data_IF_049106452247
#
_entry.id   IF_049106452247
#
_cell.length_a   1.000
_cell.length_b   1.000
_cell.length_c   1.000
_cell.angle_alpha   90.00
_cell.angle_beta   90.00
_cell.angle_gamma   90.00
#
_symmetry.space_group_name_H-M   'P 1'
#
loop_
_entity.id
_entity.type
_entity.pdbx_description
1 polymer ?
#
# COMPACT_ATOMS: atom_id res chain seq x y z
N UNK A 1 88.60 -26.17 -14.69
CA UNK A 1 88.25 -27.47 -14.98
C UNK A 1 86.56 -27.88 -14.91
N UNK A 2 85.37 -27.97 -15.76
CA UNK A 2 84.65 -27.54 -15.91
C UNK A 2 83.21 -27.72 -14.75
N UNK A 3 82.10 -26.96 -14.76
CA UNK A 3 81.12 -27.03 -14.05
C UNK A 3 80.65 -28.23 -14.78
N UNK A 4 80.15 -29.22 -14.43
CA UNK A 4 78.73 -30.16 -14.72
C UNK A 4 77.47 -29.71 -14.94
N UNK A 5 77.54 -29.66 -16.53
CA UNK A 5 76.50 -29.15 -17.50
C UNK A 5 74.97 -29.85 -16.85
N UNK A 6 74.33 -29.18 -15.61
CA UNK A 6 72.97 -30.12 -15.50
C UNK A 6 72.03 -29.71 -16.44
N UNK A 7 70.97 -31.15 -17.19
CA UNK A 7 70.06 -30.77 -17.67
C UNK A 7 70.44 -31.46 -19.49
N UNK A 8 69.37 -31.91 -19.90
CA UNK A 8 69.54 -32.69 -20.98
C UNK A 8 69.30 -31.70 -21.98
N UNK A 9 70.30 -31.68 -23.09
CA UNK A 9 69.93 -31.39 -24.27
C UNK A 9 68.79 -30.89 -25.48
N UNK A 10 68.04 -30.06 -25.44
CA UNK A 10 66.55 -30.03 -26.12
C UNK A 10 66.59 -30.80 -27.23
N UNK A 11 68.15 -31.20 -28.28
CA UNK A 11 68.01 -31.94 -29.48
C UNK A 11 67.30 -33.43 -28.98
N UNK A 12 67.92 -33.81 -27.70
CA UNK A 12 67.61 -35.00 -27.28
C UNK A 12 66.76 -35.29 -26.31
N UNK A 13 65.84 -34.31 -26.04
CA UNK A 13 64.13 -34.59 -25.64
C UNK A 13 62.85 -35.03 -26.73
N UNK A 14 61.65 -35.29 -26.65
CA UNK A 14 60.94 -36.02 -27.73
C UNK A 14 59.88 -34.36 -28.30
N UNK A 15 59.80 -34.41 -29.61
CA UNK A 15 59.38 -33.11 -30.29
C UNK A 15 58.05 -32.44 -29.42
N UNK A 16 57.35 -33.03 -28.58
CA UNK A 16 56.38 -32.19 -27.76
C UNK A 16 57.07 -31.55 -26.71
N UNK A 17 58.63 -32.40 -26.01
CA UNK A 17 59.38 -31.41 -24.43
C UNK A 17 60.63 -30.26 -25.36
N UNK A 18 60.45 -30.51 -26.95
CA UNK A 18 61.05 -29.50 -27.37
C UNK A 18 60.07 -27.87 -27.57
N UNK A 19 59.25 -28.37 -28.27
CA UNK A 19 58.32 -27.16 -28.48
C UNK A 19 57.73 -26.55 -26.77
N UNK A 20 57.67 -26.94 -25.58
CA UNK A 20 57.45 -25.96 -24.18
C UNK A 20 58.92 -25.79 -23.76
N UNK A 21 60.37 -26.53 -24.15
CA UNK A 21 61.38 -26.18 -23.45
C UNK A 21 61.77 -24.67 -23.95
N UNK A 22 62.27 -23.57 -22.96
CA UNK A 22 62.83 -22.27 -22.95
C UNK A 22 64.17 -22.47 -23.01
N UNK A 23 65.14 -22.51 -24.09
CA UNK A 23 66.25 -22.65 -23.42
C UNK A 23 67.03 -23.54 -24.92
N UNK A 24 68.56 -23.74 -24.25
CA UNK A 24 69.23 -24.79 -24.98
C UNK A 24 69.16 -26.62 -24.16
N UNK A 25 69.03 -26.57 -22.92
CA UNK A 25 68.66 -27.38 -22.18
C UNK A 25 66.96 -27.48 -21.40
N UNK A 26 66.76 -29.13 -21.51
CA UNK A 26 65.72 -29.21 -20.73
C UNK A 26 65.67 -29.89 -19.09
N UNK A 27 65.14 -29.65 -18.30
CA UNK A 27 65.38 -29.68 -17.03
C UNK A 27 64.02 -30.18 -16.30
N UNK A 28 63.67 -31.05 -15.81
CA UNK A 28 62.58 -32.01 -15.44
C UNK A 28 62.42 -31.06 -13.93
N UNK A 29 63.29 -30.72 -13.31
CA UNK A 29 63.21 -29.62 -11.84
C UNK A 29 62.45 -28.52 -12.12
N UNK A 30 63.02 -27.64 -13.28
CA UNK A 30 62.90 -26.59 -13.53
C UNK A 30 61.38 -25.87 -14.07
N UNK A 31 61.00 -27.35 -15.28
CA UNK A 31 59.65 -27.41 -15.84
C UNK A 31 58.73 -27.89 -14.54
N UNK A 32 58.96 -28.69 -13.76
CA UNK A 32 58.04 -28.78 -12.61
C UNK A 32 57.99 -27.32 -11.71
N UNK A 33 58.93 -27.20 -11.04
CA UNK A 33 59.30 -26.06 -10.09
C UNK A 33 58.29 -24.68 -11.04
N UNK A 34 58.59 -24.76 -12.11
CA UNK A 34 57.51 -23.33 -12.91
C UNK A 34 56.42 -23.57 -13.17
N UNK A 35 55.87 -25.23 -13.92
CA UNK A 35 54.55 -25.55 -13.54
C UNK A 35 53.91 -25.40 -12.44
N UNK A 36 54.44 -25.60 -11.05
CA UNK A 36 53.75 -25.44 -9.39
C UNK A 36 53.33 -24.14 -9.39
N UNK A 37 54.87 -22.86 -9.49
CA UNK A 37 54.39 -22.00 -9.60
C UNK A 37 53.31 -21.23 -10.52
N UNK A 38 53.43 -21.41 -11.64
CA UNK A 38 52.09 -21.11 -12.56
C UNK A 38 51.12 -21.44 -11.62
N UNK A 39 50.64 -22.53 -11.69
CA UNK A 39 49.61 -23.52 -10.65
C UNK A 39 49.13 -22.49 -9.64
N UNK A 40 50.36 -22.39 -8.68
CA UNK A 40 50.07 -21.87 -7.77
C UNK A 40 49.73 -19.87 -8.10
N UNK A 41 50.47 -19.60 -8.96
CA UNK A 41 50.02 -18.19 -9.29
C UNK A 41 48.59 -17.58 -9.93
N UNK A 42 48.29 -18.96 -10.77
CA UNK A 42 47.04 -18.99 -11.55
C UNK A 42 45.42 -19.09 -10.37
N UNK A 43 46.33 -20.18 -9.36
CA UNK A 43 45.33 -20.55 -7.79
C UNK A 43 44.73 -18.78 -7.21
N UNK A 44 45.91 -18.30 -6.93
CA UNK A 44 45.76 -16.95 -6.14
C UNK A 44 45.05 -15.60 -6.66
N UNK A 45 45.06 -15.74 -8.36
CA UNK A 45 44.68 -15.22 -9.10
C UNK A 45 43.24 -15.58 -9.12
N UNK A 46 42.57 -16.98 -9.69
CA UNK A 46 41.12 -17.35 -10.01
C UNK A 46 40.94 -17.39 -8.66
N UNK A 47 41.18 -18.15 -7.46
CA UNK A 47 40.17 -17.85 -6.00
C UNK A 47 40.08 -16.45 -5.76
N UNK A 48 40.95 -15.24 -5.75
CA UNK A 48 40.88 -13.75 -5.35
C UNK A 48 39.99 -13.32 -6.93
N UNK A 49 39.58 -13.59 -7.90
CA UNK A 49 38.77 -13.19 -8.40
C UNK A 49 37.55 -13.87 -8.25
N UNK A 50 37.36 -14.97 -7.90
CA UNK A 50 36.23 -16.25 -7.61
C UNK A 50 35.75 -15.24 -6.28
N UNK A 51 36.41 -15.25 -5.33
CA UNK A 51 35.88 -14.34 -3.87
C UNK A 51 35.57 -12.81 -3.92
N UNK A 52 36.36 -12.88 -4.92
CA UNK A 52 35.67 -11.05 -4.92
C UNK A 52 34.28 -11.16 -5.58
N UNK A 53 33.90 -11.96 -7.25
CA UNK A 53 32.69 -11.83 -7.20
C UNK A 53 31.77 -12.61 -6.99
N UNK A 54 32.56 -13.91 -5.94
CA UNK A 54 31.41 -14.24 -4.79
C UNK A 54 30.40 -13.81 -3.66
N UNK A 55 31.78 -12.68 -3.25
CA UNK A 55 31.21 -11.34 -2.70
C UNK A 55 30.38 -10.45 -2.85
N UNK A 56 30.87 -9.88 -3.98
CA UNK A 56 29.83 -9.15 -4.62
C UNK A 56 28.44 -9.36 -4.90
N UNK A 57 28.17 -10.96 -5.79
CA UNK A 57 27.04 -11.70 -5.85
C UNK A 57 26.00 -12.03 -4.57
N UNK A 58 27.08 -12.11 -2.93
CA UNK A 58 26.65 -12.23 -1.68
C UNK A 58 25.73 -10.74 -1.39
N UNK A 59 26.73 -10.21 -1.27
CA UNK A 59 26.42 -8.85 -1.31
C UNK A 59 25.07 -8.39 -1.43
N UNK A 60 25.00 -8.45 -3.22
CA UNK A 60 23.79 -8.24 -3.95
C UNK A 60 22.78 -8.91 -3.55
N UNK A 61 22.56 -10.12 -3.28
CA UNK A 61 21.27 -11.04 -2.79
C UNK A 61 20.84 -11.43 -1.32
N UNK A 62 22.05 -10.65 -0.60
CA UNK A 62 21.94 -10.23 0.92
C UNK A 62 21.11 -9.07 1.05
N UNK A 63 21.45 -8.00 0.28
CA UNK A 63 20.65 -6.92 -0.01
C UNK A 63 19.30 -6.52 -0.21
N UNK A 64 19.25 -7.41 -1.54
CA UNK A 64 17.87 -7.74 -1.91
C UNK A 64 16.84 -8.18 -1.27
N UNK A 65 17.47 -9.30 -0.30
CA UNK A 65 16.63 -9.68 0.79
C UNK A 65 16.34 -9.43 1.74
N UNK A 66 16.95 -8.22 2.03
CA UNK A 66 16.60 -7.24 3.66
C UNK A 66 15.97 -6.04 2.73
N UNK A 67 15.99 -5.92 1.94
CA UNK A 67 15.24 -4.95 1.57
C UNK A 67 13.57 -5.52 1.27
N UNK A 68 13.62 -6.84 0.42
CA UNK A 68 12.50 -7.19 0.56
C UNK A 68 11.90 -7.68 1.81
N UNK A 69 12.44 -8.36 3.00
CA UNK A 69 12.08 -8.45 4.44
C UNK A 69 11.69 -6.94 5.28
N UNK A 70 12.14 -5.58 4.47
CA UNK A 70 11.62 -4.45 4.99
C UNK A 70 10.62 -3.83 4.76
N UNK A 71 10.31 -3.87 3.16
CA UNK A 71 9.11 -3.92 2.73
C UNK A 71 7.93 -4.57 2.84
N UNK A 72 8.22 -5.98 3.49
CA UNK A 72 7.02 -6.63 4.25
C UNK A 72 6.38 -5.89 5.21
N UNK A 73 7.44 -5.49 6.18
CA UNK A 73 7.09 -4.49 7.44
C UNK A 73 6.13 -3.34 6.75
N UNK A 74 6.83 -2.43 5.95
CA UNK A 74 6.18 -1.39 6.00
C UNK A 74 5.06 -1.17 5.09
N UNK A 75 4.75 -2.60 4.01
CA UNK A 75 3.69 -2.85 3.48
C UNK A 75 2.45 -3.02 5.01
N UNK A 76 2.92 -4.00 5.85
CA UNK A 76 1.94 -4.37 6.70
C UNK A 76 1.78 -3.31 7.83
N UNK A 77 2.57 -2.06 7.97
CA UNK A 77 2.22 -1.35 8.81
C UNK A 77 1.39 -0.46 8.12
N UNK A 78 1.70 -0.10 7.05
CA UNK A 78 0.47 0.46 5.95
C UNK A 78 -0.87 0.21 5.99
N UNK A 79 -0.54 -1.36 5.66
CA UNK A 79 -2.26 -2.12 5.66
C UNK A 79 -2.69 -2.09 7.70
N UNK A 80 -2.03 -1.50 8.58
CA UNK A 80 -2.50 -1.59 9.95
C UNK A 80 -3.52 -0.30 9.97
N UNK A 81 -2.76 0.82 9.35
CA UNK A 81 -2.74 2.19 9.35
C UNK A 81 -4.19 2.35 8.56
N UNK A 82 -4.23 1.54 7.41
CA UNK A 82 -5.76 1.33 6.34
C UNK A 82 -6.57 0.73 7.51
N UNK A 83 -6.77 -0.39 7.96
CA UNK A 83 -7.58 -1.09 9.20
C UNK A 83 -7.66 0.06 10.06
N UNK A 84 -7.24 0.96 10.59
CA UNK A 84 -7.38 2.16 11.50
C UNK A 84 -7.79 3.09 11.53
N UNK A 85 -7.87 3.69 9.99
CA UNK A 85 -8.35 4.61 8.70
C UNK A 85 -9.91 4.26 8.74
N UNK A 86 -9.93 2.83 8.35
CA UNK A 86 -11.70 2.04 7.78
C UNK A 86 -12.01 2.07 9.02
N UNK A 87 -11.93 1.38 9.84
CA UNK A 87 -12.53 1.87 11.44
C UNK A 87 -13.01 2.96 11.90
N UNK A 88 -12.37 3.85 12.23
CA UNK A 88 -12.64 5.50 12.32
C UNK A 88 -13.86 5.78 11.21
N UNK A 89 -13.28 5.63 10.03
CA UNK A 89 -14.40 6.04 9.17
C UNK A 89 -15.88 5.34 9.15
N UNK A 90 -15.73 3.91 9.41
CA UNK A 90 -17.21 3.25 9.47
C UNK A 90 -17.90 4.03 10.80
N UNK A 91 -17.19 4.43 12.21
CA UNK A 91 -17.62 4.65 13.57
C UNK A 91 -18.22 6.04 12.66
N UNK A 92 -17.69 6.97 12.20
CA UNK A 92 -18.14 8.22 11.61
C UNK A 92 -19.61 8.17 10.71
N UNK A 93 -19.32 7.07 9.70
CA UNK A 93 -20.35 6.86 8.69
C UNK A 93 -21.65 6.11 9.60
N UNK A 94 -21.11 5.84 10.62
CA UNK A 94 -22.59 5.09 11.34
C UNK A 94 -22.87 5.87 12.52
N UNK A 95 -22.82 7.51 12.67
CA UNK A 95 -23.33 8.34 13.82
C UNK A 95 -23.83 9.39 12.62
N UNK A 96 -23.42 9.53 11.17
CA UNK A 96 -23.79 10.21 9.97
C UNK A 96 -25.14 9.82 9.78
N UNK A 97 -25.04 8.45 9.47
CA UNK A 97 -26.36 7.86 8.88
C UNK A 97 -27.23 7.85 9.86
N UNK A 98 -26.93 7.44 10.92
CA UNK A 98 -27.90 7.38 12.24
C UNK A 98 -28.62 8.61 12.38
N UNK A 99 -28.32 9.90 12.38
CA UNK A 99 -28.32 11.24 11.96
C UNK A 99 -29.55 11.52 11.10
N UNK A 100 -29.14 11.45 10.37
CA UNK A 100 -29.76 11.39 8.47
C UNK A 100 -31.21 10.77 8.91
N UNK A 101 -31.16 9.38 9.39
CA UNK A 101 -32.40 8.49 9.32
C UNK A 101 -32.91 8.96 10.28
N UNK A 102 -32.48 9.80 11.42
CA UNK A 102 -33.41 10.14 12.87
C UNK A 102 -34.24 11.61 11.94
N UNK A 103 -33.49 12.26 11.08
CA UNK A 103 -33.97 13.08 10.58
C UNK A 103 -35.14 12.63 9.63
N UNK A 104 -34.66 11.77 8.99
CA UNK A 104 -36.05 11.44 8.03
C UNK A 104 -37.24 10.44 7.96
N UNK A 105 -36.82 9.87 9.63
CA UNK A 105 -37.81 9.40 10.52
C UNK A 105 -38.75 10.09 11.33
N UNK A 106 -38.25 11.65 10.94
CA UNK A 106 -39.13 13.08 11.55
C UNK A 106 -40.05 13.85 10.95
N UNK A 107 -39.44 13.43 9.67
CA UNK A 107 -39.55 14.42 8.59
C UNK A 107 -41.29 14.91 8.44
N UNK A 108 -42.65 14.08 8.39
CA UNK A 108 -43.70 14.19 8.52
C UNK A 108 -44.80 14.96 10.30
N UNK A 109 -43.24 14.63 11.37
CA UNK A 109 -43.63 14.88 12.32
C UNK A 109 -44.04 16.63 12.16
N UNK A 110 -45.44 17.14 13.20
CA UNK A 110 -45.76 18.16 13.22
C UNK A 110 -45.16 18.47 14.89
N UNK A 111 -44.37 19.06 14.47
CA UNK A 111 -43.16 19.90 15.69
C UNK A 111 -42.19 20.81 15.16
N UNK A 112 -42.52 21.83 15.90
CA UNK A 112 -41.73 23.32 15.62
C UNK A 112 -40.39 22.85 15.19
N UNK A 113 -39.95 21.78 16.03
CA UNK A 113 -38.13 21.57 16.00
C UNK A 113 -37.77 20.15 15.07
N UNK A 114 -38.68 19.73 14.28
CA UNK A 114 -38.47 18.52 13.78
C UNK A 114 -37.07 18.69 13.18
N UNK A 115 -36.57 19.71 12.39
CA UNK A 115 -35.40 19.57 12.23
C UNK A 115 -34.06 20.07 12.90
N UNK A 116 -34.18 20.07 14.16
CA UNK A 116 -33.21 20.53 15.32
C UNK A 116 -33.43 19.18 16.04
N UNK A 117 -31.58 18.98 16.33
CA UNK A 117 -31.45 17.31 16.65
C UNK A 117 -30.67 18.26 18.37
N UNK A 118 -30.03 17.62 19.08
CA UNK A 118 -28.78 17.64 20.27
C UNK A 118 -27.97 16.75 20.14
N UNK A 119 -26.52 17.69 20.35
CA UNK A 119 -25.30 17.11 19.95
C UNK A 119 -24.88 16.78 21.77
N UNK A 120 -24.60 16.20 22.26
CA UNK A 120 -23.84 16.09 23.63
C UNK A 120 -22.58 15.81 23.14
N UNK A 121 -21.70 16.98 24.03
CA UNK A 121 -20.59 17.34 24.00
C UNK A 121 -19.98 17.00 25.06
N UNK A 122 -19.21 15.77 25.53
CA UNK A 122 -19.17 15.38 26.57
C UNK A 122 -18.16 16.48 26.93
N UNK A 123 -17.06 17.00 26.15
CA UNK A 123 -16.31 17.84 26.97
C UNK A 123 -16.74 19.07 27.10
N UNK A 124 -17.42 19.79 26.64
CA UNK A 124 -18.28 21.00 27.09
C UNK A 124 -19.10 20.68 28.60
N UNK A 125 -18.23 20.77 29.63
CA UNK A 125 -19.12 20.47 30.59
C UNK A 125 -19.55 21.68 31.60
N UNK A 126 -19.83 23.14 30.96
CA UNK A 126 -20.91 24.31 31.13
C UNK A 126 -22.15 24.13 30.48
N UNK A 127 -22.66 23.08 29.31
CA UNK A 127 -23.53 23.42 28.56
C UNK A 127 -23.84 22.01 28.00
N UNK A 128 -23.41 21.11 28.36
CA UNK A 128 -23.08 19.45 28.02
C UNK A 128 -23.54 19.33 26.55
N UNK A 129 -23.64 20.09 25.73
CA UNK A 129 -23.86 20.05 24.18
C UNK A 129 -24.36 21.36 23.84
N UNK A 130 -24.86 21.16 22.74
CA UNK A 130 -25.24 22.49 21.53
C UNK A 130 -26.55 21.52 21.09
N UNK A 131 -27.85 22.38 19.95
CA UNK A 131 -28.67 22.74 19.08
C UNK A 131 -28.19 22.40 17.71
N UNK A 132 -28.44 22.09 16.67
CA UNK A 132 -28.28 22.04 15.52
C UNK A 132 -29.06 21.43 14.32
N UNK A 133 -29.06 22.04 13.53
CA UNK A 133 -29.85 21.23 12.52
C UNK A 133 -29.10 20.04 11.37
N UNK A 134 -29.77 19.35 11.36
CA UNK A 134 -28.76 18.50 10.65
C UNK A 134 -28.55 17.74 9.19
N UNK A 135 -29.92 18.97 8.67
CA UNK A 135 -30.03 18.97 7.38
C UNK A 135 -29.44 20.59 7.00
N UNK A 136 -28.37 21.03 7.98
CA UNK A 136 -27.41 22.13 7.88
C UNK A 136 -26.20 21.22 7.62
N UNK A 137 -25.74 20.27 7.69
CA UNK A 137 -24.76 19.18 7.74
C UNK A 137 -24.66 18.95 6.42
N UNK A 138 -25.94 18.79 5.51
CA UNK A 138 -26.77 17.89 4.58
C UNK A 138 -25.13 18.34 3.30
N UNK A 139 -24.39 19.64 3.71
CA UNK A 139 -23.35 19.72 1.95
C UNK A 139 -22.12 18.96 2.76
N UNK A 140 -21.70 18.15 3.72
CA UNK A 140 -20.57 17.94 4.55
C UNK A 140 -20.42 16.30 3.37
N UNK A 141 -19.22 15.94 3.34
CA UNK A 141 -18.78 14.99 2.69
C UNK A 141 -17.56 14.78 3.55
N UNK A 142 -17.50 13.19 3.81
CA UNK A 142 -16.29 12.62 4.13
C UNK A 142 -15.91 11.42 2.87
N UNK A 143 -15.34 11.60 1.69
CA UNK A 143 -14.57 10.52 0.86
C UNK A 143 -13.79 9.69 1.15
N UNK A 144 -13.89 8.23 0.98
CA UNK A 144 -13.13 7.34 1.69
C UNK A 144 -11.72 7.64 1.22
N UNK A 145 -10.82 7.82 1.45
CA UNK A 145 -9.00 8.00 0.64
C UNK A 145 -7.90 7.34 2.33
N UNK A 146 -7.97 5.98 2.36
CA UNK A 146 -6.94 5.59 3.33
C UNK A 146 -5.64 5.64 2.60
N UNK A 147 -4.84 5.84 3.56
CA UNK A 147 -2.90 6.00 3.07
C UNK A 147 -2.29 5.14 1.89
N UNK A 148 -1.50 5.53 0.98
CA UNK A 148 -1.22 4.32 0.28
C UNK A 148 0.33 5.02 0.09
N UNK A 149 0.90 5.77 0.74
CA UNK A 149 2.51 6.09 0.43
C UNK A 149 3.48 5.44 0.20
N UNK A 150 3.43 4.06 0.94
CA UNK A 150 4.37 3.25 1.06
C UNK A 150 4.07 2.40 -0.21
N UNK A 151 3.20 1.84 -0.56
CA UNK A 151 2.74 0.99 -1.16
C UNK A 151 3.08 1.79 -3.01
N UNK A 152 3.01 3.41 -3.16
CA UNK A 152 3.00 3.76 -4.50
C UNK A 152 4.66 3.99 -4.38
N UNK A 153 5.17 4.13 -3.47
CA UNK A 153 7.08 4.30 -3.03
C UNK A 153 7.84 2.93 -3.19
N UNK A 154 7.30 1.96 -3.22
CA UNK A 154 7.63 0.21 -2.96
C UNK A 154 7.54 0.17 -4.78
N UNK A 155 5.97 0.66 -5.06
CA UNK A 155 5.71 -0.04 -6.81
C UNK A 155 6.82 0.94 -8.08
N UNK A 156 7.23 2.26 -7.51
CA UNK A 156 7.48 3.42 -7.92
C UNK A 156 9.18 2.57 -8.27
N UNK A 157 10.12 2.47 -6.67
CA UNK A 157 10.83 2.01 -6.69
C UNK A 157 11.47 0.84 -7.68
N UNK A 158 10.47 -0.15 -7.87
CA UNK A 158 10.81 -1.38 -8.62
C UNK A 158 10.96 -2.39 -7.46
N UNK A 159 11.21 -2.31 -6.36
CA UNK A 159 11.14 -3.25 -5.12
C UNK A 159 9.88 -3.92 -4.82
N UNK A 160 9.00 -3.58 -5.20
CA UNK A 160 7.60 -4.28 -5.57
C UNK A 160 7.39 -5.60 -6.03
N UNK A 161 8.74 -6.12 -7.55
CA UNK A 161 8.58 -7.48 -7.75
C UNK A 161 9.57 -8.15 -6.91
N UNK A 162 10.35 -8.00 -5.87
CA UNK A 162 11.10 -8.71 -5.29
C UNK A 162 9.80 -9.63 -4.07
N UNK A 163 8.80 -8.80 -3.98
CA UNK A 163 7.85 -9.86 -3.26
C UNK A 163 7.33 -11.03 -3.59
N UNK A 164 6.43 -11.81 -2.59
CA UNK A 164 6.10 -13.29 -3.58
C UNK A 164 4.95 -13.13 -4.33
N UNK A 165 4.67 -13.31 -5.52
CA UNK A 165 3.81 -13.38 -6.37
C UNK A 165 2.20 -12.94 -5.92
N UNK A 166 2.04 -13.91 -4.73
CA UNK A 166 0.70 -14.04 -3.42
C UNK A 166 0.85 -12.68 -2.85
N UNK A 167 1.75 -12.22 -2.57
CA UNK A 167 1.75 -11.07 -1.62
C UNK A 167 1.73 -9.58 -2.55
N UNK A 168 2.42 -9.83 -3.78
CA UNK A 168 2.36 -8.75 -4.75
C UNK A 168 0.49 -8.87 -5.17
N UNK A 169 0.18 -9.48 -5.70
CA UNK A 169 -1.45 -9.82 -5.74
C UNK A 169 -2.57 -9.37 -5.13
N UNK A 170 -2.13 -10.05 -3.48
CA UNK A 170 -2.96 -9.19 -2.59
C UNK A 170 -2.62 -7.73 -2.34
N UNK A 171 -1.54 -7.39 -1.89
CA UNK A 171 -1.53 -5.70 -2.02
C UNK A 171 -2.25 -5.40 -3.11
N UNK A 172 -1.73 -5.63 -4.26
CA UNK A 172 -2.66 -4.63 -5.14
C UNK A 172 -3.66 -4.82 -5.52
N UNK A 173 -4.39 -5.11 -4.55
CA UNK A 173 -6.22 -6.01 -4.68
C UNK A 173 -6.38 -4.78 -3.24
N UNK A 174 -5.25 -5.19 -2.35
CA UNK A 174 -5.29 -4.18 -1.02
C UNK A 174 -5.86 -2.44 -1.68
N UNK A 175 -4.78 -2.34 -2.28
CA UNK A 175 -4.52 -0.72 -2.63
C UNK A 175 -5.73 -0.29 -3.86
N UNK A 176 -5.17 -1.26 -5.11
CA UNK A 176 -5.59 -0.83 -6.59
C UNK A 176 -7.10 -1.62 -6.72
N UNK A 177 -7.66 -2.67 -5.90
CA UNK A 177 -8.71 -3.16 -6.50
C UNK A 177 -9.95 -3.09 -6.29
N UNK A 178 -10.96 -3.89 -6.61
CA UNK A 178 -12.38 -3.23 -6.77
C UNK A 178 -12.94 -2.91 -5.74
N UNK A 179 -12.58 -3.27 -4.49
CA UNK A 179 -13.49 -2.94 -3.07
C UNK A 179 -13.50 -1.82 -2.74
N UNK A 180 -11.89 -1.36 -2.79
CA UNK A 180 -11.58 -0.20 -2.74
C UNK A 180 -12.19 1.08 -3.23
N UNK A 181 -11.56 0.60 -4.99
CA UNK A 181 -11.89 1.52 -6.04
C UNK A 181 -13.83 2.15 -5.82
N UNK A 182 -14.86 0.90 -5.59
CA UNK A 182 -16.03 1.31 -5.64
C UNK A 182 -16.15 2.65 -4.71
N UNK A 183 -15.43 1.95 -2.92
CA UNK A 183 -15.70 2.91 -2.06
C UNK A 183 -14.81 4.39 -2.19
N UNK A 184 -14.04 4.37 -3.01
CA UNK A 184 -13.54 5.87 -3.73
C UNK A 184 -13.99 6.63 -4.59
N UNK A 185 -14.58 5.72 -5.46
CA UNK A 185 -15.57 6.27 -7.07
C UNK A 185 -17.22 6.80 -6.10
N UNK A 186 -17.37 6.40 -5.42
CA UNK A 186 -19.12 6.47 -4.87
C UNK A 186 -18.85 7.27 -3.84
N UNK A 187 -18.03 7.29 -3.15
CA UNK A 187 -18.00 8.50 -1.87
C UNK A 187 -17.39 10.00 -2.24
N UNK A 188 -16.59 9.49 -3.07
CA UNK A 188 -15.63 10.83 -3.87
C UNK A 188 -16.07 11.60 -4.81
N UNK A 189 -15.51 13.23 -5.63
CA UNK A 189 -16.19 13.95 -5.93
C UNK A 189 -17.03 13.59 -7.28
N UNK A 190 -16.54 12.83 -7.56
CA UNK A 190 -17.60 12.07 -8.94
C UNK A 190 -18.81 11.40 -8.77
N UNK A 191 -18.83 10.87 -7.60
CA UNK A 191 -19.77 9.88 -6.90
C UNK A 191 -21.36 9.99 -6.92
N UNK A 192 -21.70 8.92 -6.68
CA UNK A 192 -23.02 9.22 -6.44
C UNK A 192 -24.08 10.03 -4.85
N UNK A 193 -22.75 10.04 -4.01
CA UNK A 193 -22.99 11.01 -2.81
C UNK A 193 -22.96 12.66 -3.53
N UNK A 194 -21.62 12.90 -3.81
CA UNK A 194 -21.47 14.18 -4.72
C UNK A 194 -23.01 14.73 -5.38
N UNK A 195 -23.29 13.64 -6.30
CA UNK A 195 -24.66 13.74 -6.90
C UNK A 195 -25.80 14.00 -5.97
N UNK A 196 -26.29 13.84 -5.06
CA UNK A 196 -27.34 13.99 -4.01
C UNK A 196 -27.14 15.13 -3.54
N UNK A 197 -25.34 15.40 -2.88
CA UNK A 197 -25.58 16.66 -2.52
C UNK A 197 -25.76 17.93 -3.50
N UNK A 198 -24.97 17.77 -4.40
CA UNK A 198 -25.10 18.81 -5.96
C UNK A 198 -26.73 19.05 -5.83
N UNK A 199 -27.56 18.09 -6.20
CA UNK A 199 -29.10 18.36 -6.27
C UNK A 199 -30.21 19.13 -4.62
N UNK A 200 -29.15 18.85 -3.61
CA UNK A 200 -30.14 19.57 -2.53
C UNK A 200 -29.44 21.05 -2.48
N UNK A 201 -27.71 21.49 -3.00
CA UNK A 201 -27.75 22.86 -3.23
C UNK A 201 -28.64 23.35 -4.20
N UNK A 202 -28.49 22.50 -5.62
CA UNK A 202 -29.57 22.88 -7.03
C UNK A 202 -30.87 23.48 -6.61
N UNK A 203 -31.44 22.34 -5.54
CA UNK A 203 -32.66 22.70 -5.00
C UNK A 203 -33.09 23.99 -4.03
N UNK A 204 -32.09 24.31 -3.66
CA UNK A 204 -31.70 25.53 -2.27
C UNK A 204 -31.75 26.44 -3.07
N UNK A 205 -30.38 26.54 -4.15
CA UNK A 205 -30.86 27.78 -5.15
C UNK A 205 -31.29 27.94 -5.98
N UNK A 206 -32.54 27.39 -7.06
CA UNK A 206 -33.05 27.22 -7.87
C UNK A 206 -34.42 27.15 -6.98
N UNK A 207 -34.78 27.06 -5.86
CA UNK A 207 -36.29 27.24 -5.44
C UNK A 207 -36.56 28.20 -3.70
N UNK A 208 -35.11 27.52 -2.93
CA UNK A 208 -35.80 28.04 -1.99
C UNK A 208 -35.58 29.49 -2.02
N UNK A 209 -34.12 30.02 -2.49
CA UNK A 209 -33.82 31.46 -2.53
C UNK A 209 -34.73 32.30 -3.74
N UNK A 210 -35.92 31.52 -3.94
CA UNK A 210 -36.72 32.43 -4.39
C UNK A 210 -38.14 32.42 -3.20
N UNK A 211 -38.39 31.49 -3.30
CA UNK A 211 -39.23 31.34 -2.25
C UNK A 211 -39.46 32.00 -0.73
N UNK A 212 -37.84 31.91 -0.58
CA UNK A 212 -38.68 32.67 1.12
C UNK A 212 -37.49 34.10 1.20
N UNK A 213 -37.50 34.06 2.34
CA UNK A 213 -36.77 35.73 2.29
C UNK A 213 -35.38 34.93 2.62
N UNK A 214 -34.04 36.07 2.45
CA UNK A 214 -32.96 36.07 3.13
C UNK A 214 -32.52 34.84 4.05
N UNK A 215 -31.79 33.65 3.93
CA UNK A 215 -31.61 32.65 5.24
C UNK A 215 -30.29 32.60 4.90
N UNK A 216 -30.01 31.63 5.99
CA UNK A 216 -28.73 30.94 6.34
C UNK A 216 -28.82 29.59 6.80
N UNK A 217 -28.80 28.57 6.23
CA UNK A 217 -28.64 27.23 6.47
C UNK A 217 -27.84 26.67 7.97
N UNK A 218 -27.01 27.98 8.61
CA UNK A 218 -26.49 27.36 9.55
C UNK A 218 -27.27 27.71 11.06
N UNK A 219 -28.37 28.84 10.29
CA UNK A 219 -29.31 29.39 11.49
C UNK A 219 -30.60 28.39 12.11
N UNK A 220 -30.45 27.81 13.06
CA UNK A 220 -31.83 27.02 13.76
C UNK A 220 -32.97 27.86 13.46
N UNK A 221 -33.01 28.92 13.72
CA UNK A 221 -34.41 30.05 13.51
C UNK A 221 -34.61 29.49 12.52
N UNK A 222 -33.87 29.63 10.92
CA UNK A 222 -34.26 29.38 9.67
C UNK A 222 -35.31 27.88 9.69
N UNK A 223 -34.57 26.34 10.06
CA UNK A 223 -35.38 25.54 10.34
C UNK A 223 -36.69 25.54 10.60
N UNK A 224 -36.70 26.14 11.96
CA UNK A 224 -38.07 26.37 12.88
C UNK A 224 -39.03 27.34 12.15
N UNK A 225 -39.09 27.92 12.02
CA UNK A 225 -39.52 29.21 10.88
C UNK A 225 -39.68 28.59 9.81
N UNK A 226 -39.66 28.19 9.15
CA UNK A 226 -39.64 27.44 7.55
C UNK A 226 -40.01 25.87 7.27
N UNK A 227 -39.49 25.45 8.69
CA UNK A 227 -40.10 24.03 8.82
C UNK A 227 -41.70 23.16 7.94
N UNK A 228 -42.84 24.24 7.82
CA UNK A 228 -43.70 23.89 7.06
C UNK A 228 -43.76 23.82 5.13
N UNK A 229 -42.83 24.64 4.95
CA UNK A 229 -42.62 24.98 3.58
C UNK A 229 -41.52 23.86 3.40
N UNK A 230 -40.28 23.72 3.89
CA UNK A 230 -39.16 22.50 3.69
C UNK A 230 -39.93 20.83 4.23
N UNK A 231 -40.86 20.79 5.29
CA UNK A 231 -41.96 19.74 5.22
C UNK A 231 -42.62 19.20 3.66
N UNK A 232 -43.19 20.24 2.89
CA UNK A 232 -43.78 20.39 1.41
C UNK A 232 -42.73 19.65 0.44
N UNK A 233 -41.54 19.82 0.60
CA UNK A 233 -40.15 19.81 -0.76
C UNK A 233 -40.28 18.06 -0.69
N UNK A 234 -41.19 17.78 -1.33
CA UNK A 234 -40.83 16.05 -1.37
C UNK A 234 -39.71 15.65 -1.51
N UNK A 235 -38.90 16.45 -2.88
CA UNK A 235 -37.64 16.58 -3.48
C UNK A 235 -36.27 16.36 -2.31
N UNK A 236 -36.31 17.39 -1.33
CA UNK A 236 -35.24 17.14 -0.79
C UNK A 236 -35.83 15.99 0.43
N UNK A 237 -37.20 15.61 1.24
CA UNK A 237 -37.20 14.40 1.46
C UNK A 237 -36.73 13.29 0.53
N UNK A 238 -37.00 13.01 -0.27
CA UNK A 238 -37.08 11.68 -1.49
C UNK A 238 -34.88 11.66 -1.38
N UNK A 239 -34.18 13.21 -1.67
CA UNK A 239 -33.03 13.24 -1.66
C UNK A 239 -32.24 12.58 -0.57
N UNK A 240 -32.47 13.04 0.37
CA UNK A 240 -32.45 12.17 2.06
C UNK A 240 -32.85 10.73 1.94
N UNK A 241 -33.73 10.51 1.80
CA UNK A 241 -33.78 9.28 1.88
C UNK A 241 -33.32 8.36 0.97
N UNK A 242 -32.66 8.84 -0.59
CA UNK A 242 -31.92 7.93 -1.02
C UNK A 242 -30.24 8.34 -0.88
N UNK A 243 -30.08 9.18 -0.18
CA UNK A 243 -28.60 9.46 0.83
C UNK A 243 -28.40 8.50 1.38
N UNK A 244 -29.02 8.34 2.70
CA UNK A 244 -29.48 7.58 3.46
C UNK A 244 -29.42 5.65 3.08
N UNK A 245 -30.04 5.89 1.85
CA UNK A 245 -30.41 4.50 1.19
C UNK A 245 -28.73 4.23 0.94
N UNK A 246 -28.12 4.86 -0.21
CA UNK A 246 -26.52 4.53 -0.51
C UNK A 246 -25.93 4.27 0.38
N UNK A 247 -25.57 5.27 2.10
CA UNK A 247 -24.87 4.72 3.17
C UNK A 247 -24.93 3.40 3.58
N UNK A 248 -26.42 2.92 3.74
CA UNK A 248 -26.58 1.72 4.56
C UNK A 248 -26.47 0.50 3.75
N UNK A 249 -27.15 0.52 2.57
CA UNK A 249 -26.98 -0.22 1.57
C UNK A 249 -25.51 -0.68 0.88
N UNK A 250 -25.12 0.22 0.04
CA UNK A 250 -23.94 0.20 -0.38
C UNK A 250 -22.50 0.63 0.28
N UNK A 251 -22.11 1.64 0.69
CA UNK A 251 -21.15 2.14 1.06
C UNK A 251 -20.63 1.25 2.96
N UNK A 252 -21.38 0.95 3.66
CA UNK A 252 -21.54 0.53 5.10
C UNK A 252 -20.75 -0.83 4.42
N UNK A 253 -22.17 -1.69 3.76
CA UNK A 253 -21.34 -3.35 3.83
C UNK A 253 -20.08 -2.95 3.07
N UNK A 254 -19.56 -2.28 2.12
CA UNK A 254 -18.47 -1.94 1.23
C UNK A 254 -17.04 -2.05 2.35
N UNK A 255 -17.17 -1.13 3.50
CA UNK A 255 -16.45 -0.70 4.30
C UNK A 255 -16.24 -1.92 4.94
N UNK A 256 -17.57 -2.78 5.43
CA UNK A 256 -17.30 -4.33 6.17
C UNK A 256 -16.53 -5.17 5.53
N UNK A 257 -16.94 -5.21 4.10
CA UNK A 257 -16.13 -6.32 3.46
C UNK A 257 -14.61 -5.65 3.44
N UNK A 258 -14.66 -4.37 2.81
CA UNK A 258 -12.86 -4.16 3.02
C UNK A 258 -12.07 -3.87 3.75
N UNK A 259 -12.52 -3.81 5.08
CA UNK A 259 -12.19 -3.92 6.22
C UNK A 259 -11.82 -5.90 6.79
N UNK A 260 -12.75 -6.81 6.36
CA UNK A 260 -12.16 -8.10 6.57
C UNK A 260 -11.04 -8.30 5.35
N UNK A 261 -11.27 -7.80 3.92
CA UNK A 261 -10.36 -8.05 3.48
C UNK A 261 -8.96 -7.53 3.75
N UNK A 262 -8.85 -6.04 4.07
CA UNK A 262 -7.57 -5.75 5.25
C UNK A 262 -6.77 -6.20 6.39
N UNK A 263 -7.71 -7.24 7.03
CA UNK A 263 -7.25 -8.26 8.42
C UNK A 263 -6.79 -9.29 7.92
N UNK A 264 -7.57 -9.77 6.79
CA UNK A 264 -6.82 -11.12 5.76
C UNK A 264 -5.82 -10.74 5.04
N UNK A 265 -5.75 -9.54 4.84
CA UNK A 265 -3.61 -9.69 4.36
C UNK A 265 -3.03 -8.58 5.05
N UNK A 266 -3.14 -8.26 6.34
CA UNK A 266 -2.21 -7.69 8.03
C UNK A 266 -2.17 -9.64 7.92
N UNK A 267 -2.52 -10.41 8.23
CA UNK A 267 -2.44 -11.93 9.06
C UNK A 267 -1.91 -12.66 7.99
N UNK A 268 -2.10 -12.08 6.41
CA UNK A 268 -0.98 -12.92 5.70
C UNK A 268 0.25 -12.28 5.48
N UNK A 269 0.60 -11.50 5.39
CA UNK A 269 1.53 -10.37 5.76
C UNK A 269 2.71 -10.87 7.02
N UNK A 270 1.76 -10.91 8.17
CA UNK A 270 2.58 -11.24 9.48
C UNK A 270 3.14 -12.88 9.30
N UNK A 271 2.24 -13.50 8.61
CA UNK A 271 2.63 -15.29 8.33
C UNK A 271 4.08 -15.15 7.10
N UNK A 272 4.03 -14.48 6.22
CA UNK A 272 5.19 -14.36 4.78
C UNK A 272 6.57 -13.66 5.61
N UNK A 273 6.09 -13.09 6.63
CA UNK A 273 7.42 -12.19 7.67
C UNK A 273 7.98 -13.21 8.33
N UNK A 274 6.95 -13.80 9.06
CA UNK A 274 7.61 -14.71 10.11
C UNK A 274 8.15 -16.07 9.55
N UNK A 275 7.84 -16.46 8.16
CA UNK A 275 8.54 -17.40 7.27
C UNK A 275 10.14 -16.59 7.15
N UNK A 276 10.04 -15.51 6.18
CA UNK A 276 11.37 -15.06 5.77
C UNK A 276 12.05 -15.02 6.38
N UNK A 277 11.91 -14.50 8.30
CA UNK A 277 12.78 -14.21 9.00
C UNK A 277 13.50 -16.31 9.48
N UNK A 278 12.60 -16.99 9.46
CA UNK A 278 12.94 -18.78 9.64
C UNK A 278 13.69 -18.92 8.62
N UNK A 279 13.56 -18.48 7.41
CA UNK A 279 14.59 -18.70 6.47
C UNK A 279 16.16 -19.23 6.75
N UNK A 280 16.58 -20.39 6.82
CA UNK A 280 18.19 -21.02 6.42
C UNK A 280 18.63 -20.97 5.61
N UNK A 281 19.15 -20.20 4.90
CA UNK A 281 20.06 -19.79 3.71
C UNK A 281 20.99 -20.85 3.48
N UNK A 282 20.66 -22.11 2.43
CA UNK A 282 21.90 -22.66 2.72
C UNK A 282 22.75 -22.23 0.74
N UNK A 283 23.95 -21.61 0.59
CA UNK A 283 24.19 -20.77 -0.43
C UNK A 283 25.63 -22.24 -0.76
N UNK A 284 24.72 -22.76 -2.62
CA UNK A 284 25.37 -23.44 -3.31
C UNK A 284 26.20 -22.74 -4.26
N UNK A 285 27.20 -23.27 -4.94
CA UNK A 285 27.92 -22.80 -6.28
C UNK A 285 27.22 -23.31 -7.70
N UNK A 286 26.73 -22.41 -8.46
CA UNK A 286 26.39 -23.18 -10.09
C UNK A 286 27.04 -22.36 -10.39
N UNK A 287 28.60 -23.06 -10.86
CA UNK A 287 29.37 -22.82 -12.29
C UNK A 287 28.54 -23.22 -13.40
N UNK A 288 28.23 -22.66 -14.73
CA UNK A 288 27.83 -22.19 -15.63
C UNK A 288 28.89 -22.16 -16.90
N UNK A 289 29.58 -23.45 -17.13
CA UNK A 289 30.51 -22.76 -18.07
C UNK A 289 30.25 -22.55 -19.70
N UNK A 290 29.55 -21.71 -19.58
CA UNK A 290 29.06 -20.80 -20.74
C UNK A 290 29.52 -19.39 -21.35
N UNK A 291 31.59 -19.36 -21.49
CA UNK A 291 32.27 -19.22 -22.21
C UNK A 291 33.51 -19.16 -22.66
#
# INVERSE_FOLDING_TARGET
MSEEEKGIKKEKVSWFLQLITLGDRFSWRDFYDRLKKGIVDFSIVFFGVLLSFGVEQKGMRDDERDDGIENLYKLRDEIEEMIEYTEVYAEELNWVVAMFTKQFLKWEKDNDSVFIDWWDDPEDKEYGGFHFAPMAQYVQRNPFSPPRTTFEAIKLDGTFRLLPDIVGRRMTDAYDGQDINYLIENTGKNGIEHRYVNQFIDRVASKWVYDLPPFDLNDNRFWIKNRKYIQSDKFIRYNLFKRVEMWELEVKVQVDYYKEFLEGSYRMLDSVIAAREREYKIIYWVLNPQT
#
